data_IF_891356070566
#
_entry.id   IF_891356070566
#
_cell.length_a   1.000
_cell.length_b   1.000
_cell.length_c   1.000
_cell.angle_alpha   90.00
_cell.angle_beta   90.00
_cell.angle_gamma   90.00
#
_symmetry.space_group_name_H-M   'P 1'
#
loop_
_entity.id
_entity.type
_entity.pdbx_description
1 polymer ?
#
# COMPACT_ATOMS: atom_id res chain seq x y z
N UNK A 1 12.07 -20.96 -13.57
CA UNK A 1 12.40 -19.99 -12.32
C UNK A 1 11.14 -19.19 -12.25
N UNK A 2 10.35 -18.94 -11.23
CA UNK A 2 9.46 -18.16 -10.74
C UNK A 2 9.62 -16.54 -11.24
N UNK A 3 9.06 -16.47 -12.74
CA UNK A 3 8.98 -15.38 -13.60
C UNK A 3 8.18 -14.47 -13.59
N UNK A 4 8.59 -13.57 -12.19
CA UNK A 4 7.90 -12.83 -10.79
C UNK A 4 9.02 -11.69 -10.83
N UNK A 5 8.31 -10.72 -11.07
CA UNK A 5 8.81 -9.18 -11.21
C UNK A 5 9.22 -9.03 -9.63
N UNK A 6 10.45 -8.38 -9.48
CA UNK A 6 11.03 -8.30 -8.57
C UNK A 6 10.37 -7.03 -7.81
N UNK A 7 10.18 -6.35 -6.51
CA UNK A 7 9.91 -5.09 -5.80
C UNK A 7 10.58 -4.14 -6.51
N UNK A 8 12.34 -4.84 -6.55
CA UNK A 8 13.32 -3.55 -7.08
C UNK A 8 12.63 -3.05 -8.20
N UNK A 9 12.42 -4.19 -9.24
CA UNK A 9 12.32 -3.85 -10.33
C UNK A 9 10.72 -3.28 -11.06
N UNK A 10 9.96 -3.08 -10.26
CA UNK A 10 8.39 -2.79 -10.03
C UNK A 10 9.08 -1.02 -9.77
N UNK A 11 9.78 -0.99 -8.35
CA UNK A 11 9.94 0.29 -8.03
C UNK A 11 10.67 1.32 -9.40
N UNK A 12 11.37 0.76 -10.01
CA UNK A 12 12.25 1.12 -11.32
C UNK A 12 11.42 1.23 -12.83
N UNK A 13 10.35 0.78 -12.95
CA UNK A 13 9.76 0.62 -14.02
C UNK A 13 8.43 2.06 -13.60
N UNK A 14 7.97 2.02 -12.59
CA UNK A 14 7.35 2.95 -12.16
C UNK A 14 8.03 4.38 -12.19
N UNK A 15 9.26 4.36 -11.47
CA UNK A 15 10.03 5.85 -11.93
C UNK A 15 10.42 6.20 -13.36
N UNK A 16 10.98 4.81 -14.23
CA UNK A 16 10.92 5.06 -15.48
C UNK A 16 10.06 6.20 -16.20
N UNK A 17 8.74 5.33 -15.99
CA UNK A 17 7.32 5.28 -16.20
C UNK A 17 6.99 7.03 -15.97
N UNK A 18 6.92 7.81 -15.20
CA UNK A 18 6.78 9.30 -14.49
C UNK A 18 8.33 10.00 -15.14
N UNK A 19 9.47 9.73 -14.78
CA UNK A 19 10.33 10.27 -15.89
C UNK A 19 10.17 10.65 -17.41
N UNK A 20 9.69 9.45 -18.13
CA UNK A 20 9.47 9.93 -19.13
C UNK A 20 8.31 10.61 -19.82
N UNK A 21 7.22 10.71 -18.59
CA UNK A 21 6.31 12.00 -19.09
C UNK A 21 6.46 13.16 -17.99
N UNK A 22 7.44 13.32 -17.56
CA UNK A 22 7.90 14.29 -16.56
C UNK A 22 7.30 14.67 -15.78
N UNK A 23 6.34 13.47 -15.47
CA UNK A 23 5.17 14.42 -14.05
C UNK A 23 5.81 14.18 -13.02
N UNK A 24 7.02 14.45 -12.48
CA UNK A 24 7.44 14.46 -11.15
C UNK A 24 7.18 16.40 -10.69
N UNK A 25 6.70 17.13 -11.86
CA UNK A 25 6.72 18.55 -11.46
C UNK A 25 5.05 18.31 -10.75
N UNK A 26 4.58 17.72 -11.07
CA UNK A 26 2.87 16.97 -10.17
C UNK A 26 3.08 16.53 -9.08
N UNK A 27 4.09 15.94 -8.26
CA UNK A 27 4.26 14.85 -7.25
C UNK A 27 4.84 15.86 -6.45
N UNK A 28 4.22 17.30 -5.82
CA UNK A 28 3.98 17.32 -4.71
C UNK A 28 3.52 16.73 -3.20
N UNK A 29 4.23 16.74 -2.21
CA UNK A 29 3.55 16.26 -1.01
C UNK A 29 2.26 15.81 -0.70
N UNK A 30 1.63 17.04 -0.67
CA UNK A 30 0.19 16.87 -0.80
C UNK A 30 -0.72 16.54 -1.85
N UNK A 31 -0.24 16.44 -2.94
CA UNK A 31 -1.27 15.77 -4.39
C UNK A 31 -1.15 14.53 -3.81
N UNK A 32 0.25 14.32 -4.31
CA UNK A 32 0.58 12.44 -3.49
C UNK A 32 -0.31 11.91 -2.63
N UNK A 33 -0.37 12.48 -1.50
CA UNK A 33 -0.96 12.15 -0.33
C UNK A 33 -2.72 12.08 -1.09
N UNK A 34 -3.53 13.25 -1.56
CA UNK A 34 -4.41 13.39 -1.96
C UNK A 34 -5.08 12.18 -3.32
N UNK A 35 -4.24 12.04 -3.88
CA UNK A 35 -4.36 10.87 -4.59
C UNK A 35 -3.99 9.60 -4.49
N UNK A 36 -3.56 9.47 -3.28
CA UNK A 36 -3.70 7.98 -2.55
C UNK A 36 -5.19 7.92 -1.84
N UNK A 37 -5.45 8.97 -1.42
CA UNK A 37 -6.60 9.14 -0.35
C UNK A 37 -7.70 8.50 -1.52
N UNK A 38 -7.48 9.05 -2.60
CA UNK A 38 -8.43 8.76 -3.89
C UNK A 38 -8.80 7.65 -4.47
N UNK A 39 -7.75 6.61 -4.67
CA UNK A 39 -7.49 5.61 -4.98
C UNK A 39 -7.75 4.56 -3.79
N UNK A 40 -7.60 4.53 -2.08
CA UNK A 40 -8.40 4.64 -1.52
C UNK A 40 -9.90 4.40 -1.19
N UNK A 41 -10.27 5.39 -1.66
CA UNK A 41 -11.66 6.06 -1.63
C UNK A 41 -12.27 4.90 -3.05
N UNK A 42 -11.88 4.65 -3.56
CA UNK A 42 -11.96 3.93 -5.28
C UNK A 42 -12.13 2.08 -4.64
N UNK A 43 -10.92 1.52 -3.82
CA UNK A 43 -11.19 0.66 -3.48
C UNK A 43 -12.47 0.75 -2.43
N UNK A 44 -12.34 1.08 -1.26
CA UNK A 44 -13.36 1.39 -0.35
C UNK A 44 -14.92 1.16 -0.81
N UNK A 45 -15.00 1.65 -2.47
CA UNK A 45 -16.39 2.04 -3.13
C UNK A 45 -16.81 0.27 -3.61
N UNK A 46 -15.98 -0.42 -3.37
CA UNK A 46 -15.86 -1.68 -4.35
C UNK A 46 -15.93 -2.73 -2.54
N UNK A 47 -16.04 -2.36 -1.71
CA UNK A 47 -15.96 -2.68 -0.14
C UNK A 47 -17.57 -2.79 0.20
N UNK A 48 -18.08 -1.35 0.13
CA UNK A 48 -19.12 -0.62 0.23
C UNK A 48 -20.40 -1.49 0.97
N UNK A 49 -20.39 -2.69 -0.16
CA UNK A 49 -21.78 -2.99 0.44
C UNK A 49 -21.21 -4.83 0.91
N UNK A 50 -20.36 -5.22 1.13
CA UNK A 50 -19.63 -6.11 1.54
C UNK A 50 -20.26 -6.92 2.53
N UNK A 51 -20.87 -7.60 3.32
CA UNK A 51 -22.07 -7.45 4.54
C UNK A 51 -21.32 -8.38 5.33
N UNK A 52 -20.50 -9.40 5.34
CA UNK A 52 -19.89 -10.79 6.18
C UNK A 52 -18.59 -11.33 6.03
N UNK A 53 -18.50 -11.79 7.08
CA UNK A 53 -16.98 -12.28 7.51
C UNK A 53 -16.12 -13.17 6.29
N UNK A 54 -16.89 -13.13 4.64
CA UNK A 54 -16.06 -14.28 4.30
C UNK A 54 -16.30 -13.73 2.17
N UNK A 55 -16.47 -12.90 2.04
CA UNK A 55 -17.40 -12.21 0.84
C UNK A 55 -16.26 -11.55 -0.67
N UNK A 56 -14.25 -12.27 -0.05
CA UNK A 56 -13.93 -11.97 -1.66
C UNK A 56 -14.16 -12.63 -2.35
N UNK A 57 -15.01 -13.77 -2.54
CA UNK A 57 -15.94 -14.18 -3.91
C UNK A 57 -16.84 -13.43 -4.33
N UNK A 58 -17.52 -12.78 -4.12
CA UNK A 58 -18.57 -11.53 -4.70
C UNK A 58 -17.99 -10.35 -5.21
N UNK A 59 -16.40 -10.28 -4.82
CA UNK A 59 -15.66 -8.97 -5.36
C UNK A 59 -15.48 -8.87 -6.69
N UNK A 60 -15.39 -8.00 -7.26
CA UNK A 60 -15.46 -7.59 -8.58
C UNK A 60 -13.60 -7.88 -8.58
N UNK A 61 -13.02 -9.06 -8.64
CA UNK A 61 -11.74 -8.73 -8.15
C UNK A 61 -10.60 -8.40 -9.37
N UNK A 62 -10.83 -8.18 -10.36
CA UNK A 62 -10.15 -6.76 -11.73
C UNK A 62 -10.32 -5.82 -10.51
N UNK A 63 -11.21 -5.41 -10.32
CA UNK A 63 -11.32 -3.79 -10.24
C UNK A 63 -10.50 -3.69 -9.07
N UNK A 64 -10.62 -4.84 -7.26
CA UNK A 64 -9.98 -4.60 -6.59
C UNK A 64 -8.02 -4.58 -6.69
N UNK A 65 -8.06 -5.78 -7.78
CA UNK A 65 -7.03 -5.45 -8.04
C UNK A 65 -5.82 -4.06 -8.69
N UNK A 66 -6.39 -3.44 -10.27
CA UNK A 66 -6.52 -1.95 -10.07
C UNK A 66 -6.49 -1.25 -9.05
N UNK A 67 -7.21 -1.05 -8.38
CA UNK A 67 -7.07 -0.30 -7.40
C UNK A 67 -5.80 -0.40 -6.29
N UNK A 68 -5.56 -1.47 -5.65
CA UNK A 68 -4.43 -1.74 -5.31
C UNK A 68 -3.07 -1.29 -5.65
N UNK A 69 -3.12 -1.68 -7.35
CA UNK A 69 -1.78 -1.54 -7.67
C UNK A 69 -1.94 0.18 -7.76
N UNK A 70 -2.95 0.85 -8.28
CA UNK A 70 -2.67 2.26 -7.99
C UNK A 70 -2.45 3.18 -6.70
N UNK A 71 -2.52 1.89 -5.57
CA UNK A 71 -2.34 2.62 -4.19
C UNK A 71 -1.02 2.01 -4.04
N UNK A 72 -0.24 1.13 -4.76
CA UNK A 72 0.79 0.68 -4.43
C UNK A 72 1.80 1.78 -5.23
N UNK A 73 1.27 1.96 -7.14
CA UNK A 73 2.16 3.11 -7.59
C UNK A 73 2.39 4.51 -6.89
N UNK A 74 1.30 5.12 -6.53
CA UNK A 74 1.74 6.08 -5.51
C UNK A 74 2.14 6.15 -4.03
N UNK A 75 1.97 5.06 -3.74
CA UNK A 75 3.00 4.58 -2.50
C UNK A 75 4.39 4.61 -2.85
N UNK A 76 5.12 3.91 -4.03
CA UNK A 76 6.18 4.31 -4.59
C UNK A 76 6.55 5.17 -4.67
N UNK A 77 6.14 6.27 -5.70
CA UNK A 77 6.63 7.30 -5.93
C UNK A 77 6.57 8.41 -4.60
N UNK A 78 5.78 8.16 -3.53
CA UNK A 78 6.02 9.11 -2.17
C UNK A 78 7.11 8.53 -1.79
N UNK A 79 7.36 7.01 -1.43
CA UNK A 79 8.67 6.92 -1.13
C UNK A 79 9.89 7.24 -1.81
N UNK A 80 9.94 7.52 -2.87
CA UNK A 80 10.94 7.77 -4.06
C UNK A 80 11.12 9.01 -3.63
N UNK A 81 10.35 10.11 -3.85
CA UNK A 81 10.32 11.48 -3.39
C UNK A 81 10.50 11.68 -2.32
N UNK A 82 10.27 10.74 -0.88
CA UNK A 82 11.00 11.54 0.72
C UNK A 82 11.90 10.52 0.65
N UNK A 83 12.67 9.64 0.06
CA UNK A 83 13.72 8.97 -0.05
C UNK A 83 13.96 7.83 1.24
N UNK A 84 12.95 7.18 1.09
CA UNK A 84 12.31 6.26 1.59
C UNK A 84 12.58 5.02 0.97
N UNK A 85 13.42 3.83 1.62
CA UNK A 85 13.46 2.79 1.07
C UNK A 85 12.20 1.61 1.99
N UNK A 86 11.20 1.40 0.96
CA UNK A 86 9.95 0.78 1.86
C UNK A 86 10.56 -0.26 2.12
N UNK A 87 11.14 -1.34 1.68
CA UNK A 87 11.26 -2.46 1.74
C UNK A 87 12.27 -2.98 3.26
N UNK A 88 13.25 -1.98 3.18
CA UNK A 88 13.94 -2.18 4.77
C UNK A 88 12.68 -2.08 5.59
N UNK A 89 12.67 -0.52 5.52
CA UNK A 89 11.12 -0.24 6.68
C UNK A 89 10.67 -0.86 6.72
N UNK A 90 9.45 -1.80 5.75
CA UNK A 90 8.46 -2.85 6.14
C UNK A 90 9.10 -3.51 7.18
N UNK A 91 10.41 -4.39 7.06
CA UNK A 91 11.00 -5.47 7.70
C UNK A 91 11.37 -5.47 8.92
N UNK A 92 11.75 -3.84 9.07
CA UNK A 92 11.94 -3.13 10.65
C UNK A 92 10.46 -2.85 10.96
N UNK A 93 9.33 -2.65 10.36
CA UNK A 93 8.39 -2.53 11.15
C UNK A 93 7.59 -3.80 11.01
N UNK A 94 7.82 -5.12 10.87
CA UNK A 94 7.53 -6.66 10.82
C UNK A 94 8.04 -6.98 12.12
N UNK A 95 8.85 -7.26 12.30
CA UNK A 95 10.17 -6.52 13.74
C UNK A 95 9.54 -6.29 14.87
N UNK A 96 9.60 -4.76 15.00
CA UNK A 96 8.70 -4.02 15.71
C UNK A 96 7.10 -4.76 16.20
N UNK A 97 6.52 -4.89 15.15
CA UNK A 97 5.12 -5.10 15.48
C UNK A 97 5.16 -7.18 16.15
N UNK A 98 6.16 -7.95 15.85
CA UNK A 98 6.31 -8.92 16.11
C UNK A 98 6.80 -8.82 17.91
N UNK A 99 7.11 -8.12 18.24
CA UNK A 99 7.62 -7.72 19.42
C UNK A 99 6.24 -6.63 19.93
N UNK A 100 5.66 -6.13 19.86
CA UNK A 100 4.36 -5.51 20.01
C UNK A 100 3.03 -6.47 20.44
N UNK A 101 3.27 -7.62 19.60
CA UNK A 101 1.99 -8.62 19.22
C UNK A 101 2.41 -10.10 19.24
N UNK A 102 3.39 -10.33 20.48
CA UNK A 102 3.76 -12.21 20.34
C UNK A 102 3.08 -13.01 20.38
N UNK A 103 3.07 -14.17 19.69
CA UNK A 103 2.79 -15.36 19.23
C UNK A 103 2.11 -15.94 21.11
N UNK A 104 0.81 -16.37 21.12
CA UNK A 104 0.02 -16.95 21.82
C UNK A 104 -0.01 -15.97 23.12
N UNK A 105 -0.15 -14.78 22.88
CA UNK A 105 -0.72 -13.53 23.93
C UNK A 105 -1.83 -13.07 23.73
N UNK A 106 -3.09 -13.52 24.15
CA UNK A 106 -4.65 -13.47 24.01
C UNK A 106 -5.01 -11.78 23.83
N UNK A 107 -5.16 -10.87 22.66
CA UNK A 107 -5.53 -10.08 22.93
C UNK A 107 -6.76 -9.60 22.95
N UNK A 108 -7.25 -8.53 23.69
CA UNK A 108 -8.58 -8.50 24.16
C UNK A 108 -8.87 -7.62 22.91
N UNK A 109 -10.32 -7.92 22.50
CA UNK A 109 -10.93 -7.40 21.26
C UNK A 109 -10.85 -5.45 21.79
N UNK A 110 -9.89 -5.26 20.97
CA UNK A 110 -9.97 -3.71 20.55
C UNK A 110 -8.94 -2.70 21.42
N UNK A 111 -8.12 -3.81 21.93
CA UNK A 111 -6.50 -2.91 22.14
C UNK A 111 -5.75 -2.28 21.56
N UNK A 112 -5.80 -1.61 20.71
CA UNK A 112 -4.92 -0.80 19.30
C UNK A 112 -4.37 0.41 20.87
N UNK A 113 -3.67 0.14 21.39
CA UNK A 113 -2.55 1.39 21.98
C UNK A 113 -2.01 2.25 20.84
N UNK A 114 -2.09 2.96 20.35
CA UNK A 114 -1.42 3.80 19.46
C UNK A 114 -0.31 4.35 20.73
N UNK A 115 0.88 3.58 20.00
CA UNK A 115 2.65 4.15 20.96
C UNK A 115 2.52 5.03 20.92
N UNK A 116 2.49 6.33 21.98
CA UNK A 116 3.71 7.61 21.99
C UNK A 116 5.09 7.45 21.08
#
# INVERSE_FOLDING_TARGET
>A
MDDKETFENIKKQIKEFNQLRNWDKYHRPKDLILALIEELGELSRIFKWVNTKNEFKYLRKNEVKEEIADIFIYLFILCYKADIDISDVIIEKLRKNDKKYPIGKKFRKGGYKNGE
#
